data_IF_847044232120
#
_entry.id   IF_847044232120
#
_cell.length_a   1.000
_cell.length_b   1.000
_cell.length_c   1.000
_cell.angle_alpha   90.00
_cell.angle_beta   90.00
_cell.angle_gamma   90.00
#
_symmetry.space_group_name_H-M   'P 1'
#
loop_
_entity.id
_entity.type
_entity.pdbx_description
1 polymer ?
#
# COMPACT_ATOMS: atom_id res chain seq x y z
N UNK A 1 16.45 -0.73 1.09
CA UNK A 1 15.80 0.41 0.99
C UNK A 1 14.26 -0.09 0.43
N UNK A 2 13.51 0.48 1.58
CA UNK A 2 11.78 -0.12 0.67
C UNK A 2 10.77 0.93 0.49
N UNK A 3 10.20 0.33 -0.58
CA UNK A 3 9.48 0.66 -1.49
C UNK A 3 8.44 0.64 -1.26
N UNK A 4 7.15 1.67 -1.02
CA UNK A 4 5.83 1.32 -1.27
C UNK A 4 4.94 1.48 -2.58
N UNK A 5 4.32 0.38 -2.89
CA UNK A 5 3.42 0.79 -4.18
C UNK A 5 2.00 0.66 -3.87
N UNK A 6 1.32 1.48 -4.82
CA UNK A 6 -0.04 1.53 -4.48
C UNK A 6 -0.53 0.21 -5.55
N UNK A 7 -1.78 -0.34 -4.78
CA UNK A 7 -2.05 -1.62 -5.62
C UNK A 7 -3.80 -2.14 -5.33
N UNK A 8 -4.21 -2.16 -6.15
CA UNK A 8 -5.29 -2.90 -6.32
C UNK A 8 -5.49 -4.31 -5.92
N UNK A 9 -4.68 -5.09 -5.95
CA UNK A 9 -4.52 -6.49 -4.84
C UNK A 9 -4.14 -6.47 -4.05
N UNK A 10 -3.53 -7.66 -2.86
CA UNK A 10 -2.57 -7.83 -2.29
C UNK A 10 -1.49 -8.87 -3.33
N UNK A 11 -1.44 -8.40 -4.70
CA UNK A 11 0.35 -9.52 -5.07
C UNK A 11 0.80 -8.20 -6.06
N UNK A 12 2.10 -9.27 -6.35
CA UNK A 12 3.51 -8.15 -7.00
C UNK A 12 2.59 -7.82 -8.24
N UNK A 13 1.54 -8.77 -8.69
CA UNK A 13 1.29 -8.65 -10.16
C UNK A 13 -0.05 -7.86 -10.62
N UNK A 14 0.03 -7.46 -9.12
CA UNK A 14 -1.58 -6.46 -9.13
C UNK A 14 -0.90 -4.68 -10.31
N UNK A 15 -2.61 -4.67 -10.53
CA UNK A 15 -2.30 -3.15 -10.94
C UNK A 15 -1.71 -2.26 -10.48
N UNK A 16 -1.06 -0.92 -10.31
CA UNK A 16 -1.09 -0.39 -9.71
C UNK A 16 -2.40 0.69 -9.70
N UNK A 17 -2.51 0.53 -8.24
CA UNK A 17 -3.61 2.22 -8.44
C UNK A 17 -3.53 3.76 -8.12
N UNK A 18 -3.99 4.54 -8.98
CA UNK A 18 -3.49 5.57 -9.21
C UNK A 18 -3.90 6.67 -7.87
N UNK A 19 -4.77 6.16 -7.01
CA UNK A 19 -5.52 6.84 -5.90
C UNK A 19 -4.08 6.16 -4.48
N UNK A 20 -3.62 7.18 -4.25
CA UNK A 20 -2.63 6.93 -3.11
C UNK A 20 -3.34 6.76 -1.86
N UNK A 21 -4.11 7.67 -1.87
CA UNK A 21 -4.87 7.48 0.08
C UNK A 21 -6.31 6.59 -0.27
N UNK A 22 -6.67 5.88 -1.09
CA UNK A 22 -7.42 4.50 -1.21
C UNK A 22 -7.75 3.71 -2.27
N UNK A 23 -5.84 3.79 -2.26
CA UNK A 23 -5.74 2.33 -2.96
C UNK A 23 -6.41 1.40 -1.98
N UNK A 24 -6.89 0.13 -2.40
CA UNK A 24 -7.27 -0.90 -1.42
C UNK A 24 -6.07 -2.02 -0.68
N UNK A 25 -4.76 -1.57 -1.67
CA UNK A 25 -3.76 -2.33 -0.89
C UNK A 25 -2.19 -1.39 -0.91
N UNK A 26 -1.56 -1.56 0.05
CA UNK A 26 -0.17 -1.51 -0.34
C UNK A 26 0.58 -2.38 -0.54
N UNK A 27 1.63 -2.34 -1.11
CA UNK A 27 2.63 -3.52 -1.23
C UNK A 27 4.14 -3.47 -1.31
N UNK A 28 4.78 -3.30 0.00
CA UNK A 28 6.19 -2.87 0.09
C UNK A 28 7.46 -3.88 -0.58
N UNK A 29 7.85 -3.66 -0.97
CA UNK A 29 9.16 -4.22 -1.48
C UNK A 29 10.65 -3.85 -1.16
N UNK A 30 11.48 -4.44 -0.85
CA UNK A 30 13.10 -4.41 -0.50
C UNK A 30 13.87 -5.08 -2.06
N UNK A 31 13.80 -3.71 -2.78
CA UNK A 31 14.74 -4.16 -3.91
C UNK A 31 16.33 -4.94 -3.85
N UNK A 32 16.68 -4.99 -3.07
CA UNK A 32 17.71 -5.16 -2.08
C UNK A 32 17.91 -7.10 -2.30
N UNK A 33 16.36 -7.34 -1.36
CA UNK A 33 15.97 -8.81 -0.98
C UNK A 33 15.08 -9.52 -2.30
N UNK A 34 14.40 -8.58 -2.62
CA UNK A 34 13.34 -9.22 -3.29
C UNK A 34 11.85 -9.43 -2.24
N UNK A 35 12.42 -9.27 -1.28
CA UNK A 35 11.08 -9.45 -0.24
C UNK A 35 10.02 -8.44 -0.43
N UNK A 36 9.07 -9.11 -0.37
CA UNK A 36 7.23 -8.52 -0.12
C UNK A 36 6.61 -8.59 0.98
N UNK A 37 5.84 -7.58 0.91
CA UNK A 37 4.88 -7.61 2.23
C UNK A 37 3.50 -6.77 1.75
N UNK A 38 2.39 -7.17 1.78
CA UNK A 38 1.31 -6.54 1.34
C UNK A 38 0.50 -6.38 2.46
N UNK A 39 0.02 -4.92 2.43
CA UNK A 39 -1.28 -4.48 3.51
C UNK A 39 -2.28 -4.32 2.73
N UNK A 40 -3.67 -4.53 3.18
CA UNK A 40 -4.90 -3.96 2.97
C UNK A 40 -4.99 -2.70 3.29
N UNK A 41 -5.54 -1.71 2.85
CA UNK A 41 -6.26 -0.52 3.29
C UNK A 41 -7.72 -0.20 3.38
N UNK A 42 -8.07 -0.62 4.72
CA UNK A 42 -9.40 -0.28 5.39
C UNK A 42 -9.46 1.47 5.07
N UNK A 43 -8.67 2.21 5.11
CA UNK A 43 -8.82 3.35 4.44
C UNK A 43 -9.60 3.58 3.56
N UNK A 44 -10.19 2.61 2.36
CA UNK A 44 -10.90 2.63 1.12
C UNK A 44 -12.33 2.99 1.66
N UNK A 45 -12.54 2.81 2.82
CA UNK A 45 -14.23 3.19 3.20
C UNK A 45 -14.28 4.72 3.69
N UNK A 46 -13.12 5.52 4.20
CA UNK A 46 -13.08 6.92 4.34
C UNK A 46 -13.94 8.04 3.38
N UNK A 47 -14.79 8.68 4.45
CA UNK A 47 -15.59 9.46 4.43
C UNK A 47 -14.42 10.90 3.69
N UNK A 48 -13.43 11.15 4.28
CA UNK A 48 -12.97 11.86 4.42
C UNK A 48 -11.43 12.31 3.96
N UNK A 49 -10.50 12.93 3.74
CA UNK A 49 -9.15 12.52 3.18
C UNK A 49 -8.14 11.97 3.57
N UNK A 50 -8.18 10.33 3.03
CA UNK A 50 -7.34 9.50 3.34
C UNK A 50 -5.93 9.21 3.87
N UNK A 51 -5.57 10.52 2.73
CA UNK A 51 -4.10 10.13 2.80
C UNK A 51 -2.60 10.33 4.03
N UNK A 52 -3.72 10.97 4.99
CA UNK A 52 -2.10 10.80 6.39
C UNK A 52 -2.80 9.62 7.00
N UNK A 53 -3.82 8.76 7.06
CA UNK A 53 -4.20 8.44 8.04
C UNK A 53 -3.23 6.56 8.35
N UNK A 54 -2.76 6.45 7.36
CA UNK A 54 -1.45 5.14 7.53
C UNK A 54 -0.18 5.67 7.54
N UNK A 55 0.24 6.09 8.75
CA UNK A 55 1.64 6.61 8.80
C UNK A 55 1.96 5.53 10.50
N UNK A 56 1.54 4.21 10.36
CA UNK A 56 1.50 3.34 11.26
C UNK A 56 2.49 2.14 11.12
N UNK A 57 3.25 2.43 10.78
CA UNK A 57 4.57 1.28 10.74
C UNK A 57 4.62 0.77 12.21
N UNK A 58 4.26 -0.27 12.74
CA UNK A 58 4.55 -1.10 14.02
C UNK A 58 6.11 -1.66 13.27
N UNK A 59 6.85 -1.18 13.79
CA UNK A 59 8.49 -2.35 14.10
C UNK A 59 8.53 -3.49 14.56
#
# INVERSE_FOLDING_TARGET
MWVCVTATAGDLNAQVDPRFGRCPYFVFVDPDTMAIETMHNDAIVASGGAGVLKGGVTV
#
